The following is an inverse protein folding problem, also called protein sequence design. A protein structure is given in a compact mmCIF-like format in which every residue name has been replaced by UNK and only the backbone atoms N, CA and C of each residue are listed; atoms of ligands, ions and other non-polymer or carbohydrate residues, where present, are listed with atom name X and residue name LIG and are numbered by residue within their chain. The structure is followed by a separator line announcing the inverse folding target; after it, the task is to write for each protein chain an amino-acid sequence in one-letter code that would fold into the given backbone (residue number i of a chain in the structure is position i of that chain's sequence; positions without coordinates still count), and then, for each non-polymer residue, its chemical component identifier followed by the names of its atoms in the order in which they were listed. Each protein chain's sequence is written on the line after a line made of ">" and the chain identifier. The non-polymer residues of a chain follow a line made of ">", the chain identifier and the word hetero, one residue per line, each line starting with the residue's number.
data_IF_274383008393
#
_entry.id   IF_274383008393
#
_cell.length_a   1.000
_cell.length_b   1.000
_cell.length_c   1.000
_cell.angle_alpha   90.00
_cell.angle_beta   90.00
_cell.angle_gamma   90.00
#
_symmetry.space_group_name_H-M   'P 1'
#
loop_
_entity.id
_entity.type
_entity.pdbx_description
1 polymer ?
2 non-polymer ?
3 non-polymer ?
4 water ?
#
# COMPACT_ATOMS: atom_id res chain seq x y z
N UNK A 3 -11.43 -16.32 -19.12
CA UNK A 3 -10.88 -15.93 -17.79
C UNK A 3 -12.00 -15.32 -16.92
N UNK A 4 -12.21 -15.88 -15.72
CA UNK A 4 -13.25 -15.42 -14.77
C UNK A 4 -13.06 -13.96 -14.38
N UNK A 5 -14.12 -13.33 -13.85
CA UNK A 5 -14.12 -11.88 -13.52
C UNK A 5 -13.16 -11.60 -12.36
N UNK A 6 -13.12 -12.49 -11.36
CA UNK A 6 -12.20 -12.38 -10.17
C UNK A 6 -10.74 -12.42 -10.64
N UNK A 7 -10.42 -13.30 -11.59
CA UNK A 7 -9.06 -13.42 -12.19
C UNK A 7 -8.74 -12.12 -12.92
N UNK A 8 -9.62 -11.69 -13.81
CA UNK A 8 -9.47 -10.44 -14.60
C UNK A 8 -9.26 -9.25 -13.66
N UNK A 9 -10.10 -9.10 -12.62
CA UNK A 9 -9.99 -8.00 -11.64
C UNK A 9 -8.68 -8.11 -10.85
N UNK A 10 -8.24 -9.32 -10.52
CA UNK A 10 -6.96 -9.48 -9.78
C UNK A 10 -5.76 -9.21 -10.71
N UNK A 11 -5.90 -9.40 -12.03
CA UNK A 11 -4.83 -8.98 -12.98
C UNK A 11 -4.76 -7.45 -13.02
N UNK A 12 -5.91 -6.75 -13.02
CA UNK A 12 -5.93 -5.28 -12.91
C UNK A 12 -5.22 -4.87 -11.61
N UNK A 13 -5.54 -5.54 -10.49
CA UNK A 13 -4.92 -5.25 -9.16
C UNK A 13 -3.41 -5.47 -9.28
N UNK A 14 -2.97 -6.58 -9.87
CA UNK A 14 -1.54 -6.91 -10.04
C UNK A 14 -0.86 -5.81 -10.87
N UNK A 15 -1.53 -5.31 -11.92
CA UNK A 15 -1.01 -4.22 -12.76
C UNK A 15 -0.78 -2.97 -11.95
N UNK A 16 -1.77 -2.58 -11.12
CA UNK A 16 -1.67 -1.41 -10.20
C UNK A 16 -0.45 -1.61 -9.29
N UNK A 17 -0.34 -2.79 -8.68
CA UNK A 17 0.75 -3.09 -7.73
C UNK A 17 2.11 -2.91 -8.43
N UNK A 18 2.24 -3.43 -9.66
CA UNK A 18 3.45 -3.28 -10.51
C UNK A 18 3.74 -1.79 -10.70
N UNK A 19 2.71 -0.99 -11.00
CA UNK A 19 2.87 0.47 -11.21
C UNK A 19 3.36 1.11 -9.90
N UNK A 20 2.72 0.80 -8.76
CA UNK A 20 3.08 1.43 -7.47
C UNK A 20 4.53 1.12 -7.12
N UNK A 21 5.08 0.00 -7.61
CA UNK A 21 6.48 -0.44 -7.31
C UNK A 21 7.45 0.00 -8.41
N UNK A 22 6.96 0.69 -9.45
CA UNK A 22 7.73 1.05 -10.68
C UNK A 22 8.55 2.33 -10.44
N UNK A 23 9.62 2.51 -11.21
CA UNK A 23 10.53 3.68 -11.07
C UNK A 23 9.74 4.98 -11.19
N UNK A 24 8.69 4.99 -12.02
CA UNK A 24 7.85 6.17 -12.30
C UNK A 24 7.45 6.85 -10.99
N UNK A 25 7.10 6.09 -9.94
CA UNK A 25 6.54 6.63 -8.66
C UNK A 25 7.54 6.52 -7.51
N UNK A 26 8.77 6.07 -7.78
CA UNK A 26 9.74 5.70 -6.73
C UNK A 26 10.06 6.90 -5.81
N UNK A 27 10.04 8.13 -6.32
CA UNK A 27 10.42 9.33 -5.52
C UNK A 27 9.51 9.48 -4.31
N UNK A 28 8.25 9.02 -4.38
CA UNK A 28 7.29 9.09 -3.25
C UNK A 28 6.78 7.72 -2.81
N UNK A 29 7.05 6.63 -3.55
CA UNK A 29 6.54 5.29 -3.16
C UNK A 29 7.49 4.59 -2.18
N UNK A 30 8.76 5.01 -2.10
CA UNK A 30 9.84 4.20 -1.47
C UNK A 30 9.57 3.95 0.02
N UNK A 31 8.96 4.88 0.81
CA UNK A 31 8.66 4.56 2.21
C UNK A 31 7.67 3.41 2.38
N UNK A 32 6.97 3.00 1.32
CA UNK A 32 5.93 1.96 1.34
C UNK A 32 6.41 0.65 0.72
N UNK A 33 7.69 0.56 0.33
CA UNK A 33 8.26 -0.64 -0.34
C UNK A 33 8.38 -1.83 0.62
N UNK A 34 8.75 -1.56 1.88
CA UNK A 34 9.09 -2.61 2.87
C UNK A 34 8.37 -2.28 4.17
N UNK A 35 8.15 -3.27 5.06
CA UNK A 35 7.57 -2.99 6.39
C UNK A 35 8.34 -1.87 7.09
N UNK A 36 7.60 -1.00 7.79
CA UNK A 36 8.18 0.03 8.70
C UNK A 36 9.06 -0.71 9.69
N UNK A 37 10.36 -0.39 9.71
CA UNK A 37 11.32 -0.93 10.70
C UNK A 37 11.36 0.07 11.84
N UNK A 38 10.43 -0.04 12.77
CA UNK A 38 10.16 0.98 13.81
C UNK A 38 11.44 1.18 14.63
N UNK A 39 12.06 0.08 15.05
CA UNK A 39 13.32 0.07 15.85
C UNK A 39 14.42 0.86 15.12
N UNK A 40 14.64 0.57 13.83
CA UNK A 40 15.66 1.24 12.99
C UNK A 40 15.37 2.73 12.81
N UNK A 41 14.10 3.13 12.76
CA UNK A 41 13.69 4.55 12.54
C UNK A 41 13.49 5.27 13.88
N UNK A 42 13.60 4.57 15.02
CA UNK A 42 13.39 5.09 16.38
C UNK A 42 11.93 5.39 16.68
N UNK A 43 11.00 4.76 15.95
CA UNK A 43 9.56 4.96 16.14
C UNK A 43 9.08 3.92 17.17
N UNK A 44 9.49 4.09 18.43
CA UNK A 44 9.27 3.07 19.49
C UNK A 44 7.80 3.00 19.93
N UNK A 45 6.94 3.86 19.40
CA UNK A 45 5.48 3.87 19.69
C UNK A 45 4.71 3.33 18.48
N UNK A 46 5.38 3.00 17.37
CA UNK A 46 4.73 2.68 16.08
C UNK A 46 3.75 1.50 16.28
N UNK A 47 4.18 0.44 16.93
CA UNK A 47 3.42 -0.85 17.06
C UNK A 47 2.37 -0.74 18.17
N UNK A 48 2.44 0.29 19.00
CA UNK A 48 1.38 0.60 19.99
C UNK A 48 0.22 1.28 19.27
N UNK A 49 0.51 2.05 18.23
CA UNK A 49 -0.47 2.91 17.51
C UNK A 49 -1.03 2.15 16.29
N UNK A 50 -0.17 1.44 15.57
CA UNK A 50 -0.53 0.68 14.34
C UNK A 50 -0.63 -0.81 14.71
N UNK A 51 -1.87 -1.29 14.82
CA UNK A 51 -2.21 -2.69 15.18
C UNK A 51 -1.91 -3.63 14.00
N UNK A 52 -2.11 -3.15 12.76
CA UNK A 52 -2.03 -3.96 11.52
C UNK A 52 -1.10 -3.32 10.51
N UNK A 53 0.23 -3.47 10.67
CA UNK A 53 1.19 -2.98 9.67
C UNK A 53 0.93 -3.54 8.26
N UNK A 54 1.22 -2.73 7.25
CA UNK A 54 1.02 -3.15 5.85
C UNK A 54 1.94 -2.32 4.96
N UNK A 55 2.48 -2.96 3.94
CA UNK A 55 3.45 -2.34 3.00
C UNK A 55 3.35 -3.09 1.67
N UNK A 56 3.95 -2.55 0.63
CA UNK A 56 3.79 -3.08 -0.75
C UNK A 56 4.51 -4.42 -0.91
N UNK A 57 5.59 -4.70 -0.15
CA UNK A 57 6.27 -6.02 -0.25
C UNK A 57 5.31 -7.08 0.29
N UNK A 58 4.57 -6.77 1.35
CA UNK A 58 3.58 -7.73 1.96
C UNK A 58 2.43 -7.92 0.97
N UNK A 59 1.97 -6.87 0.31
CA UNK A 59 0.90 -6.97 -0.72
C UNK A 59 1.42 -7.84 -1.87
N UNK A 60 2.66 -7.63 -2.32
CA UNK A 60 3.25 -8.40 -3.45
C UNK A 60 3.33 -9.90 -3.10
N UNK A 61 3.79 -10.22 -1.88
CA UNK A 61 3.86 -11.61 -1.37
C UNK A 61 2.45 -12.23 -1.33
N UNK A 62 1.47 -11.49 -0.82
CA UNK A 62 0.07 -12.01 -0.74
C UNK A 62 -0.46 -12.21 -2.17
N UNK A 63 -0.15 -11.32 -3.11
CA UNK A 63 -0.60 -11.49 -4.52
C UNK A 63 0.07 -12.73 -5.12
N UNK A 64 1.38 -12.87 -4.95
CA UNK A 64 2.17 -14.01 -5.53
C UNK A 64 1.64 -15.33 -4.96
N UNK A 65 1.25 -15.31 -3.69
CA UNK A 65 0.81 -16.51 -2.91
C UNK A 65 -0.68 -16.81 -3.16
N UNK A 66 -1.36 -16.03 -4.00
CA UNK A 66 -2.81 -16.16 -4.32
C UNK A 66 -3.62 -16.01 -3.03
N UNK A 67 -3.10 -15.19 -2.10
CA UNK A 67 -3.79 -14.89 -0.82
C UNK A 67 -5.06 -14.11 -1.12
N UNK A 68 -4.99 -13.07 -1.97
CA UNK A 68 -6.18 -12.22 -2.26
C UNK A 68 -7.18 -13.03 -3.10
N UNK A 69 -8.43 -13.08 -2.64
CA UNK A 69 -9.52 -13.81 -3.34
C UNK A 69 -10.24 -12.84 -4.29
N UNK A 70 -10.17 -11.53 -4.04
CA UNK A 70 -10.88 -10.55 -4.89
C UNK A 70 -10.17 -9.20 -4.83
N UNK A 71 -10.51 -8.30 -5.74
CA UNK A 71 -9.92 -6.94 -5.81
C UNK A 71 -10.16 -6.18 -4.50
N UNK A 72 -11.33 -6.33 -3.87
CA UNK A 72 -11.70 -5.61 -2.63
C UNK A 72 -10.71 -5.96 -1.52
N UNK A 73 -10.32 -7.22 -1.41
CA UNK A 73 -9.37 -7.68 -0.37
C UNK A 73 -8.01 -6.99 -0.61
N UNK A 74 -7.55 -7.01 -1.85
CA UNK A 74 -6.30 -6.32 -2.30
C UNK A 74 -6.38 -4.84 -1.93
N UNK A 75 -7.48 -4.17 -2.30
CA UNK A 75 -7.66 -2.72 -2.07
C UNK A 75 -7.56 -2.43 -0.56
N UNK A 76 -8.15 -3.28 0.26
CA UNK A 76 -8.25 -3.08 1.72
C UNK A 76 -6.84 -3.06 2.30
N UNK A 77 -5.94 -3.91 1.81
CA UNK A 77 -4.53 -3.90 2.30
C UNK A 77 -3.83 -2.62 1.83
N UNK A 78 -3.99 -2.24 0.56
CA UNK A 78 -3.30 -1.02 0.06
C UNK A 78 -3.79 0.19 0.86
N UNK A 79 -5.09 0.27 1.13
CA UNK A 79 -5.70 1.41 1.85
C UNK A 79 -5.27 1.34 3.32
N UNK A 80 -5.21 0.15 3.92
CA UNK A 80 -4.66 -0.06 5.28
C UNK A 80 -3.26 0.57 5.36
N UNK A 81 -2.38 0.27 4.41
CA UNK A 81 -1.02 0.86 4.34
C UNK A 81 -1.09 2.41 4.42
N UNK A 82 -1.94 3.05 3.62
CA UNK A 82 -2.09 4.53 3.61
C UNK A 82 -2.68 5.02 4.93
N UNK A 83 -3.69 4.33 5.45
CA UNK A 83 -4.39 4.72 6.70
C UNK A 83 -3.40 4.68 7.87
N UNK A 84 -2.56 3.65 7.92
CA UNK A 84 -1.49 3.51 8.95
C UNK A 84 -0.62 4.77 8.93
N UNK A 85 -0.23 5.19 7.74
CA UNK A 85 0.60 6.40 7.55
C UNK A 85 -0.13 7.63 8.12
N UNK A 86 -1.41 7.82 7.78
CA UNK A 86 -2.24 8.98 8.23
C UNK A 86 -2.54 8.90 9.73
N UNK A 87 -2.64 7.70 10.29
CA UNK A 87 -2.88 7.53 11.75
C UNK A 87 -1.62 7.90 12.53
N UNK A 88 -0.44 7.43 12.12
CA UNK A 88 0.81 7.57 12.91
C UNK A 88 1.34 9.00 12.80
N UNK A 89 1.24 9.60 11.61
CA UNK A 89 2.02 10.82 11.25
C UNK A 89 1.18 12.08 11.34
N UNK A 90 1.72 13.18 11.91
CA UNK A 90 1.11 14.49 11.77
C UNK A 90 0.89 14.77 10.28
N UNK A 91 -0.24 15.40 9.89
CA UNK A 91 -0.62 15.53 8.49
C UNK A 91 0.29 16.42 7.62
N UNK A 92 1.20 17.17 8.23
CA UNK A 92 2.11 18.12 7.53
C UNK A 92 3.50 17.50 7.34
N UNK A 93 3.67 16.21 7.63
CA UNK A 93 4.98 15.50 7.55
C UNK A 93 5.20 15.00 6.10
N UNK A 94 6.46 14.91 5.68
CA UNK A 94 6.84 14.57 4.28
C UNK A 94 6.26 13.20 3.91
N UNK A 95 6.33 12.24 4.81
CA UNK A 95 5.85 10.85 4.50
C UNK A 95 4.36 10.91 4.14
N UNK A 96 3.59 11.79 4.79
CA UNK A 96 2.13 11.91 4.53
C UNK A 96 1.92 12.45 3.11
N UNK A 97 2.64 13.50 2.70
CA UNK A 97 2.57 14.04 1.32
C UNK A 97 2.84 12.92 0.32
N UNK A 98 3.83 12.08 0.61
CA UNK A 98 4.24 10.96 -0.26
C UNK A 98 3.11 9.93 -0.34
N UNK A 99 2.49 9.62 0.80
CA UNK A 99 1.32 8.70 0.89
C UNK A 99 0.16 9.25 0.06
N UNK A 100 -0.16 10.54 0.21
CA UNK A 100 -1.29 11.20 -0.52
C UNK A 100 -1.08 11.04 -2.02
N UNK A 101 0.14 11.30 -2.51
CA UNK A 101 0.51 11.19 -3.94
C UNK A 101 0.38 9.74 -4.42
N UNK A 102 0.95 8.79 -3.69
CA UNK A 102 0.85 7.37 -4.09
C UNK A 102 -0.61 6.91 -4.02
N UNK A 103 -1.39 7.38 -3.04
CA UNK A 103 -2.80 6.96 -2.94
C UNK A 103 -3.58 7.52 -4.14
N UNK A 104 -3.23 8.72 -4.62
CA UNK A 104 -3.86 9.32 -5.81
C UNK A 104 -3.65 8.39 -7.00
N UNK A 105 -2.42 7.89 -7.21
CA UNK A 105 -2.11 6.92 -8.30
C UNK A 105 -3.01 5.70 -8.14
N UNK A 106 -3.07 5.17 -6.92
CA UNK A 106 -3.82 3.93 -6.60
C UNK A 106 -5.30 4.14 -6.89
N UNK A 107 -5.91 5.16 -6.27
CA UNK A 107 -7.37 5.37 -6.33
C UNK A 107 -7.80 5.60 -7.77
N UNK A 108 -7.11 6.44 -8.56
CA UNK A 108 -7.56 6.74 -9.94
C UNK A 108 -7.47 5.50 -10.82
N UNK A 109 -6.43 4.68 -10.67
CA UNK A 109 -6.32 3.44 -11.47
C UNK A 109 -7.23 2.33 -10.94
N UNK A 110 -7.41 2.21 -9.63
CA UNK A 110 -8.35 1.20 -9.04
C UNK A 110 -9.77 1.46 -9.58
N UNK A 111 -10.12 2.72 -9.78
CA UNK A 111 -11.44 3.16 -10.31
C UNK A 111 -11.67 2.64 -11.73
N UNK A 112 -10.60 2.32 -12.48
CA UNK A 112 -10.69 1.84 -13.87
C UNK A 112 -10.84 0.31 -13.90
N UNK A 113 -11.10 -0.31 -12.75
CA UNK A 113 -11.34 -1.78 -12.62
C UNK A 113 -12.27 -2.25 -13.74
N UNK A 114 -11.90 -3.31 -14.50
CA UNK A 114 -12.81 -3.88 -15.49
C UNK A 114 -14.02 -4.55 -14.80
N UNK A 115 -15.22 -4.36 -15.38
CA UNK A 115 -16.52 -4.84 -14.85
C UNK A 115 -16.81 -6.24 -15.39
X LIG B 1 -7.83 10.10 -3.44
X LIG B 1 -6.61 9.76 -2.83
X LIG B 1 -7.64 10.65 -4.80
X LIG B 1 -6.81 11.80 -4.83
X LIG C 1 -5.84 -12.74 5.23
X LIG C 1 -4.72 -12.66 4.37
X LIG C 1 -6.30 -14.13 5.47
X LIG C 1 -5.98 -15.02 4.42
X LIG D 1 -0.21 12.33 14.62
X LIG D 1 0.43 12.40 15.87
X LIG D 1 -1.69 12.28 14.72
X LIG D 1 -2.34 11.83 13.54
X LIG E 1 8.31 9.92 11.99
X LIG E 1 9.94 9.16 10.34
X LIG E 1 10.36 8.43 9.24
X LIG E 1 9.47 7.60 8.58
X LIG E 1 11.26 5.90 5.91
X LIG E 1 12.02 9.27 5.96
X LIG E 1 11.96 10.42 5.22
X LIG E 1 5.30 10.83 13.78
X LIG E 1 6.62 11.23 13.22
X LIG E 1 7.05 10.38 12.10
X LIG E 1 9.17 10.19 12.83
X LIG E 1 8.63 9.08 10.80
X LIG E 1 9.80 6.83 7.50
X LIG E 1 11.04 7.10 6.80
X LIG E 1 10.96 8.38 6.00
X LIG E 1 10.82 10.71 4.49
X LIG E 1 9.76 9.84 4.50
X LIG E 1 9.83 8.67 5.25
X LIG E 1 8.14 7.49 9.02
X LIG E 1 7.74 8.24 10.14
X LIG E 1 7.15 6.63 8.33
X LIG E 1 7.28 5.78 7.27
X LIG E 1 6.05 5.31 7.04
X LIG E 1 5.62 4.36 6.04
X LIG E 1 5.16 5.82 7.92
X LIG E 1 5.84 6.64 8.70
#
# INVERSE_FOLDING_TARGET
>A
GSMGKLSEQLKHCNGILKELLSKKHAAYAWPFYKPVDASALGLHDYHDIIKHPMDLSTVKRKMENRDYRDAQEFAADVRLMFSNCYKYNPPDHDVVAMARKLQDVFEFRYAKMPD
>B hetero
1 EDO C1 O1 C2 O2
>C hetero
1 EDO C1 O1 C2 O2
>D hetero
1 EDO C1 O1 C2 O2
>E hetero
1 UL8 C10 C13 C15 C17 C21 C26 C28 C01 C05 N08 O11 C12 O18 C19 C25 C30 C32 C34 C36 C37 C39 C40 N42 C43 N47 N48
#
